data_IF_341280389224
#
_entry.id   IF_341280389224
#
_cell.length_a   1.000
_cell.length_b   1.000
_cell.length_c   1.000
_cell.angle_alpha   90.00
_cell.angle_beta   90.00
_cell.angle_gamma   90.00
#
_symmetry.space_group_name_H-M   'P 1'
#
loop_
_entity.id
_entity.type
_entity.pdbx_description
1 polymer ?
#
# COMPACT_ATOMS: atom_id res chain seq x y z
N UNK A 1 -9.52 -18.20 14.86
CA UNK A 1 -8.06 -17.63 14.99
C UNK A 1 -7.49 -17.76 13.88
N UNK A 2 -7.48 -16.44 12.83
CA UNK A 2 -6.65 -16.42 11.35
C UNK A 2 -4.89 -15.97 11.61
N UNK A 3 -3.84 -16.33 11.92
CA UNK A 3 -2.57 -16.36 11.84
C UNK A 3 -2.49 -15.35 10.93
N UNK A 4 -2.51 -13.68 11.27
CA UNK A 4 -1.77 -12.55 10.53
C UNK A 4 -0.87 -12.75 10.34
N UNK A 5 0.19 -13.28 9.12
CA UNK A 5 1.25 -13.36 8.53
C UNK A 5 2.07 -12.16 8.53
N UNK A 6 3.09 -11.89 9.24
CA UNK A 6 3.98 -10.93 9.61
C UNK A 6 4.28 -10.16 8.16
N UNK A 7 3.86 -8.85 8.24
CA UNK A 7 4.14 -8.15 6.52
C UNK A 7 5.52 -8.07 6.32
N UNK A 8 6.37 -8.03 5.42
CA UNK A 8 7.42 -7.92 4.62
C UNK A 8 7.48 -6.09 4.96
N UNK A 9 8.17 -5.38 6.28
CA UNK A 9 7.76 -3.87 6.24
C UNK A 9 9.46 -3.13 6.48
N UNK A 10 9.33 -3.02 5.16
CA UNK A 10 10.21 -1.40 5.18
C UNK A 10 10.18 -0.32 4.79
N UNK A 11 9.77 0.82 4.93
CA UNK A 11 9.92 2.05 4.65
C UNK A 11 11.02 1.69 4.13
N UNK A 12 11.00 2.06 2.43
CA UNK A 12 12.52 2.42 1.79
C UNK A 12 13.42 3.56 2.10
N UNK A 13 14.48 3.35 2.89
CA UNK A 13 15.24 4.17 3.43
C UNK A 13 16.18 4.80 2.43
N UNK A 14 16.24 5.75 2.05
CA UNK A 14 16.95 6.80 1.11
C UNK A 14 18.15 7.02 1.89
N UNK A 15 18.98 6.32 1.72
CA UNK A 15 20.57 6.49 2.63
C UNK A 15 20.87 8.33 3.24
N UNK A 16 20.17 9.26 2.60
CA UNK A 16 20.57 10.35 2.91
C UNK A 16 19.21 11.60 3.02
N UNK A 17 18.19 11.00 3.00
CA UNK A 17 16.96 11.59 3.70
C UNK A 17 16.34 11.55 4.93
N UNK A 18 15.88 12.34 5.31
CA UNK A 18 15.29 11.87 6.76
C UNK A 18 14.26 11.08 6.59
N UNK A 19 14.25 10.82 7.83
CA UNK A 19 13.20 9.73 8.13
C UNK A 19 11.68 10.03 8.13
N UNK A 20 11.15 9.47 6.97
CA UNK A 20 9.62 9.92 6.43
C UNK A 20 8.67 10.45 7.42
N UNK A 21 8.20 11.39 7.32
CA UNK A 21 7.60 12.79 8.40
C UNK A 21 6.46 11.63 9.08
N UNK A 22 6.79 11.38 10.40
CA UNK A 22 5.70 10.93 11.11
C UNK A 22 4.82 12.23 11.34
N UNK A 23 3.53 11.64 10.36
CA UNK A 23 2.81 12.71 10.64
C UNK A 23 1.65 11.85 11.24
N UNK A 24 1.91 12.06 12.35
CA UNK A 24 0.60 11.94 13.48
C UNK A 24 -0.51 12.88 13.25
N UNK A 25 -1.22 12.33 12.16
CA UNK A 25 -2.93 12.58 11.91
C UNK A 25 -3.38 11.85 12.62
N UNK A 26 -4.61 12.85 13.14
CA UNK A 26 -5.68 12.31 13.93
C UNK A 26 -7.34 11.75 13.48
N UNK A 27 -6.70 11.13 12.47
CA UNK A 27 -8.77 10.76 11.71
C UNK A 27 -8.57 9.14 12.81
N UNK A 28 -9.30 9.12 13.65
CA UNK A 28 -9.21 8.37 14.59
C UNK A 28 -9.72 7.01 13.88
N UNK A 29 -9.27 5.64 14.33
CA UNK A 29 -9.66 4.43 13.46
C UNK A 29 -11.15 4.43 13.65
N UNK A 30 -11.92 3.61 12.85
CA UNK A 30 -13.02 2.75 12.94
C UNK A 30 -12.96 2.18 14.08
N UNK A 31 -14.49 1.62 14.48
CA UNK A 31 -14.82 0.96 15.49
C UNK A 31 -14.06 -0.56 15.08
N UNK A 32 -13.73 -1.70 16.01
CA UNK A 32 -13.56 -3.05 15.73
C UNK A 32 -12.64 -2.91 14.97
N UNK A 33 -11.32 -2.50 14.65
CA UNK A 33 -10.48 -2.24 14.02
C UNK A 33 -9.67 -3.60 14.03
N UNK A 34 -8.78 -4.30 13.44
CA UNK A 34 -7.69 -5.25 14.03
C UNK A 34 -6.50 -5.78 13.09
N UNK A 35 -6.03 -4.26 12.33
CA UNK A 35 -5.20 -4.22 11.54
C UNK A 35 -4.04 -4.70 12.08
N UNK A 36 -3.12 -5.38 11.64
CA UNK A 36 -1.15 -5.31 12.39
C UNK A 36 -0.55 -4.07 11.22
N UNK A 37 0.43 -3.88 12.16
CA UNK A 37 1.05 -2.95 11.24
C UNK A 37 2.07 -3.37 9.68
N UNK A 38 1.78 -2.80 9.02
CA UNK A 38 2.08 -2.75 7.91
C UNK A 38 0.71 -3.07 6.78
N UNK A 39 -0.36 -3.01 7.43
CA UNK A 39 -1.66 -2.99 6.56
C UNK A 39 -1.55 -1.88 5.96
N UNK A 40 -2.20 -1.88 4.51
CA UNK A 40 -2.80 -0.75 3.94
C UNK A 40 -4.11 0.19 4.26
N UNK A 41 -4.31 1.21 4.63
CA UNK A 41 -4.92 2.07 5.40
C UNK A 41 -5.99 2.50 4.42
N UNK A 42 -7.00 3.17 4.29
CA UNK A 42 -7.97 3.52 3.70
C UNK A 42 -9.16 4.25 4.42
N UNK A 43 -9.58 5.28 3.93
CA UNK A 43 -10.83 6.02 4.82
C UNK A 43 -12.25 5.23 4.65
N UNK A 44 -12.84 5.14 5.96
CA UNK A 44 -14.17 4.80 5.08
C UNK A 44 -15.12 6.39 5.17
N UNK A 45 -16.19 5.64 3.99
CA UNK A 45 -16.67 6.18 2.98
C UNK A 45 -17.70 7.21 4.35
N UNK A 46 -18.12 6.44 5.04
CA UNK A 46 -19.16 6.98 6.60
C UNK A 46 -18.91 8.23 7.49
N UNK A 47 -18.05 7.54 8.29
CA UNK A 47 -17.63 8.20 9.28
C UNK A 47 -15.83 8.96 8.76
N UNK A 48 -15.17 8.38 7.90
CA UNK A 48 -13.99 9.10 7.55
C UNK A 48 -12.86 9.02 8.05
N UNK A 49 -13.04 7.92 8.93
CA UNK A 49 -12.03 7.25 10.22
C UNK A 49 -11.16 6.24 9.32
N UNK A 50 -10.28 5.79 9.84
CA UNK A 50 -9.32 4.68 9.19
C UNK A 50 -10.12 3.31 9.23
N UNK A 51 -10.04 2.55 8.09
CA UNK A 51 -10.36 1.17 7.87
C UNK A 51 -8.96 0.59 7.61
N UNK A 52 -9.05 -0.76 7.59
CA UNK A 52 -7.96 -1.52 7.10
C UNK A 52 -8.72 -1.70 5.02
N UNK A 53 -7.27 -1.69 4.11
CA UNK A 53 -8.20 -2.17 3.14
C UNK A 53 -8.49 -3.73 3.21
N UNK A 54 -10.25 -3.97 2.71
CA UNK A 54 -11.09 -5.32 2.72
C UNK A 54 -9.88 -6.20 1.76
N UNK A 55 -9.81 -7.55 2.81
CA UNK A 55 -9.09 -8.36 1.92
C UNK A 55 -10.09 -9.06 1.03
N UNK A 56 -9.31 -9.74 -0.43
CA UNK A 56 -9.99 -9.24 -1.69
C UNK A 56 -10.41 -8.67 -1.95
N UNK A 57 -10.18 -7.24 -2.10
CA UNK A 57 -10.25 -6.04 -2.36
C UNK A 57 -9.22 -5.67 -3.40
N UNK A 58 -9.85 -5.19 -4.55
CA UNK A 58 -9.10 -3.84 -4.96
C UNK A 58 -9.29 -2.80 -4.65
N UNK A 59 -8.01 -1.90 -4.32
CA UNK A 59 -8.12 -0.95 -3.83
C UNK A 59 -8.85 0.03 -5.01
N UNK A 60 -10.07 0.55 -4.41
CA UNK A 60 -11.40 1.54 -5.06
C UNK A 60 -10.65 3.01 -4.55
N UNK A 61 -10.85 2.73 -2.93
CA UNK A 61 -10.31 3.64 -2.51
C UNK A 61 -9.30 4.67 -2.39
N UNK A 62 -9.30 5.52 -1.82
CA UNK A 62 -7.68 6.73 -1.70
C UNK A 62 -6.83 5.54 -0.90
N UNK A 63 -5.78 5.62 -1.13
CA UNK A 63 -4.77 5.13 0.38
C UNK A 63 -4.25 5.92 1.09
N UNK A 64 -4.45 6.20 1.95
CA UNK A 64 -4.28 7.03 2.99
C UNK A 64 -3.07 6.94 3.33
N UNK A 65 -2.15 5.35 3.41
CA UNK A 65 -0.83 4.91 4.01
C UNK A 65 -1.05 3.68 4.27
N UNK A 66 0.28 3.49 5.04
CA UNK A 66 0.54 2.20 5.96
C UNK A 66 0.41 2.08 7.08
N UNK A 67 -0.12 1.36 7.65
CA UNK A 67 0.02 1.29 9.22
C UNK A 67 1.30 1.32 9.91
N UNK A 68 1.80 2.12 10.59
CA UNK A 68 3.42 2.49 11.48
C UNK A 68 2.63 1.36 12.65
N UNK A 69 1.59 1.33 13.66
CA UNK A 69 1.20 0.32 14.64
C UNK A 69 -0.11 -0.34 14.31
N UNK A 70 -0.02 -1.16 15.03
CA UNK A 70 -1.50 -2.10 15.27
C UNK A 70 -2.23 -1.44 15.82
N UNK A 71 -3.77 -2.20 15.16
CA UNK A 71 -5.12 -1.65 15.72
C UNK A 71 -5.22 -1.40 17.09
N UNK A 72 -5.96 -0.67 17.62
CA UNK A 72 -6.58 -0.34 19.26
C UNK A 72 -7.55 -1.17 19.11
N UNK A 73 -8.49 -1.44 18.18
CA UNK A 73 -9.42 -1.57 18.47
C UNK A 73 -10.74 -1.29 19.11
N UNK A 74 -10.29 0.41 19.33
CA UNK A 74 -11.13 1.18 19.55
C UNK A 74 -11.48 2.30 18.54
N UNK A 75 -13.04 2.76 18.99
CA UNK A 75 -13.14 3.46 18.01
C UNK A 75 -12.77 4.87 18.06
N UNK A 76 -12.31 6.16 16.98
CA UNK A 76 -11.91 7.42 17.39
C UNK A 76 -10.65 7.33 17.94
N UNK A 77 -9.82 6.03 18.61
CA UNK A 77 -8.90 6.29 19.08
C UNK A 77 -7.93 6.70 17.52
N UNK A 78 -6.62 7.73 17.65
CA UNK A 78 -5.26 7.70 16.71
C UNK A 78 -4.64 7.08 16.62
N UNK A 79 -3.80 6.44 15.89
CA UNK A 79 -3.45 5.32 15.65
C UNK A 79 -2.14 5.89 14.43
N UNK A 80 -0.99 5.62 14.69
CA UNK A 80 0.02 6.05 13.57
C UNK A 80 0.35 5.11 12.62
N UNK A 81 0.17 5.82 11.07
CA UNK A 81 0.75 5.31 9.99
C UNK A 81 1.75 6.09 9.32
N UNK A 82 2.18 5.55 8.15
CA UNK A 82 3.06 6.49 7.13
C UNK A 82 2.30 6.50 6.11
N UNK A 83 2.05 8.16 6.21
CA UNK A 83 1.74 9.05 5.15
C UNK A 83 1.84 8.73 3.36
N UNK A 84 0.28 8.17 2.29
CA UNK A 84 1.24 7.64 0.91
C UNK A 84 1.08 9.15 0.75
N UNK A 85 2.16 9.53 0.32
CA UNK A 85 3.06 10.99 -0.04
C UNK A 85 3.92 10.46 -1.16
N UNK A 86 3.94 11.57 -2.16
CA UNK A 86 5.04 11.48 -3.31
C UNK A 86 6.39 11.59 -2.32
N UNK A 87 6.46 11.62 -1.22
CA UNK A 87 7.77 11.98 -0.68
C UNK A 87 7.86 10.54 0.01
N UNK A 88 7.24 9.50 -0.17
CA UNK A 88 7.00 8.29 1.12
C UNK A 88 7.67 7.17 0.33
N UNK A 89 8.25 6.26 0.46
CA UNK A 89 8.22 5.09 -0.77
C UNK A 89 8.27 4.06 0.25
N UNK A 90 7.56 2.98 -0.53
CA UNK A 90 7.32 1.45 0.17
C UNK A 90 7.48 0.58 -0.38
N UNK A 91 8.10 -0.75 -0.15
CA UNK A 91 8.66 -2.15 -0.44
C UNK A 91 7.35 -2.75 -0.76
N UNK A 92 6.87 -3.50 -1.79
CA UNK A 92 5.73 -4.15 -2.03
C UNK A 92 5.90 -5.23 -3.21
N UNK A 93 5.83 -6.72 -2.82
CA UNK A 93 5.79 -7.61 -4.01
C UNK A 93 5.00 -7.68 -5.01
N UNK A 94 5.25 -8.32 -6.26
CA UNK A 94 4.40 -8.21 -7.34
C UNK A 94 3.67 -9.71 -7.21
N UNK A 95 2.47 -9.28 -8.24
CA UNK A 95 1.48 -10.76 -7.87
C UNK A 95 0.96 -10.14 -10.14
N UNK A 96 0.62 -10.79 -10.17
CA UNK A 96 -0.42 -10.88 -11.52
C UNK A 96 -2.07 -11.41 -10.76
N UNK A 97 -2.80 -10.78 -10.54
CA UNK A 97 -4.16 -11.06 -9.46
C UNK A 97 -3.88 -11.76 -8.57
N UNK A 98 -3.71 -13.28 -8.52
CA UNK A 98 -3.33 -13.82 -7.61
C UNK A 98 -2.45 -14.79 -7.81
N UNK A 99 -1.28 -14.75 -8.67
CA UNK A 99 -0.65 -15.63 -9.16
C UNK A 99 0.79 -14.79 -8.71
N UNK A 100 2.04 -15.42 -8.59
CA UNK A 100 3.03 -15.06 -8.56
C UNK A 100 3.77 -14.71 -10.12
N UNK A 101 4.12 -13.47 -10.38
CA UNK A 101 5.05 -13.20 -11.77
C UNK A 101 6.70 -12.77 -11.70
N UNK A 102 6.93 -12.97 -12.55
CA UNK A 102 8.46 -12.45 -13.10
C UNK A 102 8.87 -11.10 -12.88
N UNK A 103 9.82 -10.15 -12.55
CA UNK A 103 9.80 -8.85 -12.47
C UNK A 103 10.83 -8.78 -13.96
N UNK A 104 9.90 -7.81 -14.59
CA UNK A 104 10.20 -7.37 -15.84
C UNK A 104 10.60 -5.76 -15.84
N UNK A 105 11.59 -5.55 -16.62
CA UNK A 105 12.02 -4.29 -16.91
C UNK A 105 11.21 -3.40 -17.34
N UNK A 106 10.32 -3.85 -17.85
CA UNK A 106 8.84 -3.11 -18.32
C UNK A 106 8.54 -2.27 -17.35
N UNK A 107 8.41 -3.12 -15.98
CA UNK A 107 7.88 -2.62 -14.86
C UNK A 107 8.03 -1.31 -14.33
N UNK A 108 9.32 -0.72 -14.68
CA UNK A 108 9.63 0.26 -13.71
C UNK A 108 9.18 1.26 -14.72
N UNK A 109 8.82 2.10 -13.60
CA UNK A 109 7.92 2.99 -14.00
C UNK A 109 6.13 3.48 -14.62
N UNK A 110 6.05 2.21 -14.69
CA UNK A 110 4.48 1.52 -14.58
C UNK A 110 3.87 1.84 -13.27
N UNK A 111 1.80 1.91 -13.72
CA UNK A 111 1.19 2.30 -12.68
C UNK A 111 0.72 0.92 -12.61
N UNK A 112 0.12 0.71 -11.63
CA UNK A 112 -0.46 -0.95 -11.39
C UNK A 112 -1.75 -0.40 -10.05
N UNK A 113 -3.19 -1.23 -9.90
CA UNK A 113 -3.51 -1.39 -8.82
C UNK A 113 -2.87 -2.03 -7.74
N UNK A 114 -3.61 -2.20 -6.61
CA UNK A 114 -3.10 -2.87 -5.29
C UNK A 114 -4.42 -3.93 -4.80
N UNK A 115 -4.00 -4.94 -4.46
CA UNK A 115 -4.77 -6.16 -3.88
C UNK A 115 -4.58 -6.70 -2.35
N UNK A 116 -5.42 -6.74 -1.44
CA UNK A 116 -4.92 -7.42 -0.22
C UNK A 116 -5.43 -8.88 -0.76
N UNK A 117 -4.46 -9.51 -0.36
CA UNK A 117 -4.16 -11.19 -0.42
C UNK A 117 -4.23 -11.64 0.78
N UNK A 118 -4.59 -12.61 1.54
CA UNK A 118 -4.26 -13.12 3.03
C UNK A 118 -3.59 -12.22 4.02
N UNK A 119 -3.76 -11.06 3.93
CA UNK A 119 -3.82 -9.95 5.14
C UNK A 119 -2.39 -9.63 4.33
N UNK A 120 -1.72 -9.37 3.75
CA UNK A 120 -0.49 -8.86 2.50
C UNK A 120 -1.22 -8.28 1.75
N UNK A 121 -0.86 -6.79 1.08
CA UNK A 121 -1.01 -6.40 0.06
C UNK A 121 0.03 -6.11 -0.57
N UNK A 122 0.08 -6.41 -2.28
CA UNK A 122 0.30 -6.48 -3.18
C UNK A 122 0.40 -5.69 -4.48
N UNK A 123 1.66 -5.18 -5.39
CA UNK A 123 1.71 -4.36 -6.41
C UNK A 123 0.46 -5.33 -7.70
N UNK A 124 -0.20 -5.40 -7.94
CA UNK A 124 -0.95 -6.09 -9.04
C UNK A 124 -0.55 -5.64 -10.47
N UNK A 125 -0.15 -6.47 -10.90
CA UNK A 125 0.40 -6.20 -12.51
C UNK A 125 -0.53 -6.36 -13.42
N UNK A 126 -1.64 -7.15 -13.18
CA UNK A 126 -3.00 -7.10 -13.35
C UNK A 126 -3.84 -6.20 -13.95
N UNK A 127 -4.15 -5.41 -12.73
CA UNK A 127 -4.66 -4.29 -13.03
C UNK A 127 -3.61 -2.92 -13.16
N UNK A 128 -4.12 -2.80 -14.54
CA UNK A 128 -3.53 -1.46 -15.31
C UNK A 128 -4.91 -0.27 -15.02
N UNK A 129 -6.05 -0.80 -14.70
CA UNK A 129 -7.49 0.44 -14.64
C UNK A 129 -7.55 0.95 -13.47
N UNK A 130 -7.49 0.77 -12.49
CA UNK A 130 -7.68 1.22 -11.32
C UNK A 130 -6.21 1.06 -10.27
N UNK A 131 -5.01 1.95 -10.82
CA UNK A 131 -3.84 2.39 -10.49
C UNK A 131 -3.85 3.14 -9.34
N UNK A 132 -3.48 2.54 -8.14
CA UNK A 132 -2.72 2.74 -6.93
C UNK A 132 -1.33 3.68 -6.44
N UNK A 133 -0.55 3.02 -7.08
CA UNK A 133 0.51 3.01 -6.86
C UNK A 133 1.55 3.12 -8.40
N UNK A 134 2.72 3.72 -8.36
CA UNK A 134 4.16 3.48 -9.54
C UNK A 134 4.95 2.79 -8.95
N UNK A 135 5.79 1.95 -9.99
CA UNK A 135 6.57 1.55 -9.48
C UNK A 135 8.18 2.33 -9.93
N UNK A 136 8.96 2.88 -9.12
CA UNK A 136 10.07 3.40 -9.38
C UNK A 136 11.10 3.18 -8.84
N UNK A 137 11.43 1.28 -7.72
CA UNK A 137 12.83 1.01 -8.04
C UNK A 137 12.48 -0.63 -8.41
N UNK A 138 13.83 -0.86 -8.30
CA UNK A 138 13.26 -2.90 -7.85
C UNK A 138 14.46 -2.98 -6.96
N UNK A 139 13.75 -3.96 -6.14
CA UNK A 139 14.47 -4.28 -5.12
C UNK A 139 15.65 -5.90 -5.04
N UNK A 140 14.43 -6.58 -5.70
CA UNK A 140 14.92 -7.72 -5.77
C UNK A 140 15.56 -7.19 -7.69
N UNK A 141 15.90 -9.11 -8.16
CA UNK A 141 16.74 -8.84 -9.80
C UNK A 141 15.45 -9.38 -10.29
N UNK A 142 15.51 -8.70 -11.84
CA UNK A 142 14.86 -9.09 -13.05
C UNK A 142 14.63 -10.37 -13.45
N UNK A 143 13.63 -11.19 -13.19
CA UNK A 143 13.48 -12.56 -13.58
C UNK A 143 13.12 -13.45 -12.62
N UNK A 144 13.33 -12.30 -11.01
CA UNK A 144 12.98 -13.38 -9.98
C UNK A 144 11.41 -13.41 -10.09
N UNK A 145 11.10 -14.46 -9.62
CA UNK A 145 9.79 -14.63 -9.35
C UNK A 145 9.02 -14.21 -7.98
N UNK A 146 8.09 -13.71 -7.44
CA UNK A 146 7.53 -13.12 -6.15
C UNK A 146 8.79 -11.98 -5.76
N UNK A 147 9.24 -11.07 -6.76
CA UNK A 147 10.04 -10.08 -6.52
C UNK A 147 9.67 -8.64 -6.24
N UNK A 148 10.70 -7.83 -5.02
CA UNK A 148 9.80 -6.93 -4.35
C UNK A 148 10.56 -5.76 -5.58
N UNK A 149 9.19 -5.00 -5.19
CA UNK A 149 9.81 -3.11 -5.80
C UNK A 149 9.37 -2.14 -4.79
N UNK A 150 10.31 -1.29 -4.97
CA UNK A 150 9.96 0.21 -4.64
C UNK A 150 8.74 0.57 -5.41
N UNK A 151 7.49 1.57 -4.78
CA UNK A 151 6.74 2.28 -4.59
C UNK A 151 6.54 3.32 -4.08
N UNK A 152 5.75 4.31 -5.06
CA UNK A 152 5.03 5.54 -4.87
C UNK A 152 3.45 5.52 -4.92
N UNK A 153 2.73 5.91 -4.05
CA UNK A 153 1.27 5.79 -3.88
C UNK A 153 0.57 6.97 -4.42
N UNK A 154 -0.04 6.35 -5.64
CA UNK A 154 -0.17 7.78 -6.84
C UNK A 154 -1.49 8.95 -5.84
N UNK A 155 -1.46 9.89 -5.80
CA UNK A 155 -2.25 10.82 -5.60
C UNK A 155 -3.89 10.68 -6.86
N UNK A 156 -5.04 10.93 -6.78
CA UNK A 156 -6.46 10.70 -7.26
C UNK A 156 -5.65 11.89 -8.57
N UNK A 157 -5.14 12.67 -8.76
CA UNK A 157 -4.59 13.28 -10.01
C UNK A 157 -3.88 12.40 -11.00
N UNK A 158 -2.71 11.87 -10.29
CA UNK A 158 -1.89 11.34 -11.16
C UNK A 158 -2.33 9.67 -11.44
N UNK A 159 -3.27 9.14 -10.63
CA UNK A 159 -4.01 7.89 -10.60
C UNK A 159 -4.91 8.21 -11.99
N UNK A 160 -5.08 9.00 -12.85
CA UNK A 160 -6.19 9.59 -13.72
C UNK A 160 -5.81 10.01 -15.24
N UNK A 161 -4.56 10.01 -14.82
CA UNK A 161 -3.82 11.17 -15.87
C UNK A 161 -3.42 9.39 -17.53
N UNK A 162 -3.66 8.56 -17.06
CA UNK A 162 -3.67 7.13 -18.11
C UNK A 162 -5.20 7.30 -18.59
N UNK A 163 -6.14 8.03 -18.37
CA UNK A 163 -7.72 7.90 -18.78
C UNK A 163 -7.71 8.72 -20.43
N UNK A 164 -6.90 9.62 -20.47
CA UNK A 164 -7.00 10.61 -21.83
C UNK A 164 -5.52 11.27 -22.69
N UNK A 165 -5.09 10.47 -22.88
CA UNK A 165 -3.68 10.22 -23.59
C UNK A 165 -3.70 9.05 -24.76
#
# INVERSE_FOLDING_TARGET
MSTKVLRTFAPYKLPSRKTGIKWEREPGEKASQDWIKGALLVRDSSSMELKELATGGTATDKIVGVAAHDASGTASTKVGYIEANDSNLFAASLINGTTAVALADTHMGQKYGVIDSGGAWYVDVSNTTQCKVQVVGFIDAVGDTNARVVVRFLTDFQANVLASS
#
